data_IF_533862483730
#
_entry.id   IF_533862483730
#
_cell.length_a   1.000
_cell.length_b   1.000
_cell.length_c   1.000
_cell.angle_alpha   90.00
_cell.angle_beta   90.00
_cell.angle_gamma   90.00
#
_symmetry.space_group_name_H-M   'P 1'
#
loop_
_entity.id
_entity.type
_entity.pdbx_description
1 polymer ?
#
# COMPACT_ATOMS: atom_id res chain seq x y z
N UNK A 1 10.77 -16.29 -34.01
CA UNK A 1 10.54 -16.96 -32.50
C UNK A 1 10.43 -17.74 -32.26
N UNK A 2 11.91 -18.27 -33.56
CA UNK A 2 12.66 -20.07 -33.43
C UNK A 2 13.26 -20.62 -32.25
N UNK A 3 13.69 -18.93 -31.06
CA UNK A 3 14.08 -19.24 -29.68
C UNK A 3 13.40 -19.77 -28.44
N UNK A 4 11.94 -19.30 -28.69
CA UNK A 4 10.77 -19.60 -27.60
C UNK A 4 9.90 -20.62 -27.62
N UNK A 5 9.30 -21.43 -26.90
CA UNK A 5 8.28 -22.35 -26.45
C UNK A 5 8.04 -22.24 -24.92
N UNK A 6 6.50 -22.68 -25.51
CA UNK A 6 5.83 -22.75 -23.86
C UNK A 6 6.21 -24.62 -23.99
N UNK A 7 6.70 -25.11 -22.52
CA UNK A 7 6.99 -26.57 -21.80
C UNK A 7 5.95 -26.91 -21.09
N UNK A 8 5.28 -27.83 -21.99
CA UNK A 8 3.55 -28.75 -21.14
C UNK A 8 4.23 -29.81 -20.41
N UNK A 9 5.75 -30.07 -20.40
CA UNK A 9 6.17 -30.93 -19.44
C UNK A 9 6.94 -30.70 -18.64
N UNK A 10 6.82 -29.33 -18.37
CA UNK A 10 7.23 -28.10 -17.13
C UNK A 10 6.29 -27.37 -16.74
N UNK A 11 4.91 -27.49 -15.95
CA UNK A 11 4.27 -26.65 -16.23
C UNK A 11 3.78 -25.60 -16.74
N UNK A 12 4.35 -25.13 -18.17
CA UNK A 12 4.00 -24.11 -19.09
C UNK A 12 5.27 -23.60 -18.84
N UNK A 13 6.51 -23.35 -18.34
CA UNK A 13 7.03 -22.83 -19.11
C UNK A 13 7.72 -22.39 -19.69
N UNK A 14 8.01 -21.00 -19.89
CA UNK A 14 8.73 -20.22 -21.13
C UNK A 14 9.81 -20.19 -21.22
N UNK A 15 10.37 -21.27 -22.13
CA UNK A 15 11.69 -21.23 -22.35
C UNK A 15 11.77 -20.16 -23.48
N UNK A 16 13.29 -19.72 -22.93
CA UNK A 16 13.62 -18.81 -23.77
C UNK A 16 15.39 -18.92 -23.82
N UNK A 17 15.86 -19.83 -25.41
CA UNK A 17 16.85 -19.72 -25.64
C UNK A 17 17.83 -19.25 -25.43
N UNK A 18 17.42 -17.84 -25.98
CA UNK A 18 18.87 -16.50 -26.33
C UNK A 18 19.39 -16.62 -24.39
N UNK A 19 18.63 -16.02 -23.50
CA UNK A 19 18.98 -15.90 -22.36
C UNK A 19 18.90 -17.17 -21.57
N UNK A 20 18.75 -18.58 -21.81
CA UNK A 20 18.96 -19.71 -20.91
C UNK A 20 19.94 -20.78 -21.68
N UNK A 21 21.13 -20.15 -21.74
CA UNK A 21 22.27 -21.10 -22.62
C UNK A 21 22.61 -22.13 -22.41
N UNK A 22 22.05 -22.68 -20.84
CA UNK A 22 22.35 -23.89 -19.98
C UNK A 22 20.93 -24.75 -20.46
N UNK A 23 19.64 -23.98 -20.89
CA UNK A 23 18.47 -24.95 -21.17
C UNK A 23 18.96 -25.61 -22.53
N UNK A 24 19.38 -25.78 -23.26
CA UNK A 24 20.13 -26.53 -24.50
C UNK A 24 20.45 -28.13 -24.09
N UNK A 25 21.22 -27.73 -22.93
CA UNK A 25 22.03 -29.37 -22.49
C UNK A 25 20.96 -30.11 -21.65
N UNK A 26 19.53 -29.70 -21.05
CA UNK A 26 18.87 -30.28 -20.49
C UNK A 26 17.47 -30.58 -20.96
N UNK A 27 17.19 -30.10 -22.71
CA UNK A 27 15.78 -30.07 -23.16
C UNK A 27 15.82 -31.51 -23.58
N UNK A 28 14.94 -32.16 -23.49
CA UNK A 28 14.38 -33.63 -24.86
C UNK A 28 14.79 -33.01 -26.12
N UNK A 29 15.45 -33.66 -27.17
CA UNK A 29 15.56 -33.27 -28.28
C UNK A 29 14.37 -33.96 -28.94
N UNK A 30 14.55 -33.76 -30.35
CA UNK A 30 13.32 -33.94 -31.44
C UNK A 30 11.87 -33.28 -31.17
N UNK A 31 10.83 -34.05 -31.28
CA UNK A 31 9.51 -34.02 -30.66
C UNK A 31 9.42 -34.54 -29.52
N UNK A 32 9.97 -34.67 -28.83
CA UNK A 32 10.20 -35.00 -27.09
C UNK A 32 8.48 -35.40 -26.68
N UNK A 33 7.78 -36.20 -27.72
CA UNK A 33 6.20 -36.48 -27.45
C UNK A 33 5.62 -35.65 -27.62
N UNK A 34 6.17 -34.19 -28.37
CA UNK A 34 5.23 -32.80 -28.37
C UNK A 34 4.64 -32.36 -27.17
N UNK A 35 5.57 -32.02 -26.33
CA UNK A 35 6.45 -31.34 -25.16
C UNK A 35 6.05 -29.99 -25.57
N UNK A 36 6.72 -29.23 -26.45
CA UNK A 36 7.11 -27.75 -26.81
C UNK A 36 6.23 -27.57 -27.77
N UNK A 37 5.49 -26.25 -27.19
CA UNK A 37 4.69 -25.64 -27.96
C UNK A 37 4.64 -24.01 -28.35
N UNK A 38 4.48 -24.01 -29.57
CA UNK A 38 4.53 -22.48 -30.26
C UNK A 38 3.74 -21.15 -29.60
N UNK A 39 4.30 -20.20 -28.51
CA UNK A 39 3.93 -19.23 -28.14
C UNK A 39 2.34 -18.81 -28.64
N UNK A 40 2.63 -18.34 -30.27
CA UNK A 40 1.53 -18.02 -31.28
C UNK A 40 0.75 -18.56 -31.71
N UNK A 41 1.29 -20.14 -31.94
CA UNK A 41 0.39 -20.94 -33.01
C UNK A 41 0.11 -22.03 -32.53
N UNK A 42 0.55 -22.47 -31.45
CA UNK A 42 -0.02 -23.50 -30.61
C UNK A 42 0.43 -24.79 -31.01
N UNK A 43 1.18 -25.00 -32.03
CA UNK A 43 1.66 -25.83 -32.59
C UNK A 43 2.77 -26.67 -32.25
N UNK A 44 2.68 -27.81 -32.25
CA UNK A 44 4.33 -28.77 -31.67
C UNK A 44 5.38 -28.42 -32.18
N UNK A 45 6.49 -28.21 -31.52
CA UNK A 45 7.66 -27.74 -31.86
C UNK A 45 8.73 -28.83 -31.70
N UNK A 46 9.57 -29.13 -32.59
CA UNK A 46 10.82 -29.66 -32.70
C UNK A 46 12.23 -29.40 -32.13
N UNK A 47 12.48 -30.00 -31.00
CA UNK A 47 13.75 -29.03 -30.05
C UNK A 47 14.85 -29.57 -31.07
N UNK A 48 15.66 -28.74 -32.01
CA UNK A 48 17.08 -28.82 -32.69
C UNK A 48 18.08 -28.82 -31.89
N UNK A 49 19.04 -28.90 -31.14
CA UNK A 49 19.97 -28.33 -30.46
C UNK A 49 21.62 -29.28 -30.00
N UNK A 50 22.43 -28.51 -29.84
CA UNK A 50 23.81 -29.13 -30.55
C UNK A 50 23.67 -30.52 -29.70
N UNK A 51 24.37 -31.51 -30.38
CA UNK A 51 24.45 -32.97 -29.70
C UNK A 51 25.63 -32.93 -28.13
N UNK A 52 26.82 -32.53 -28.60
CA UNK A 52 27.43 -32.06 -27.42
C UNK A 52 28.04 -30.52 -27.58
N UNK A 53 28.45 -29.78 -26.66
CA UNK A 53 29.17 -28.24 -26.10
C UNK A 53 29.93 -27.96 -27.53
N UNK A 54 30.67 -28.63 -28.10
CA UNK A 54 31.38 -28.24 -29.94
C UNK A 54 30.66 -28.16 -30.86
N UNK A 55 29.42 -28.72 -31.28
CA UNK A 55 28.82 -28.73 -32.59
C UNK A 55 28.19 -27.38 -32.84
N UNK A 56 28.90 -26.43 -34.05
CA UNK A 56 28.65 -25.52 -34.25
C UNK A 56 27.02 -25.37 -34.75
N UNK A 57 26.20 -26.49 -34.00
CA UNK A 57 24.65 -26.16 -33.98
C UNK A 57 24.06 -25.16 -33.37
N UNK A 58 23.52 -23.71 -33.78
CA UNK A 58 23.08 -23.24 -32.84
C UNK A 58 21.87 -24.04 -32.22
N UNK A 59 21.06 -23.65 -30.97
CA UNK A 59 19.87 -24.41 -30.79
C UNK A 59 18.74 -23.53 -30.52
N UNK A 60 17.87 -24.39 -31.63
CA UNK A 60 16.30 -23.28 -31.98
C UNK A 60 15.43 -24.68 -31.81
N UNK A 61 13.98 -23.90 -31.58
CA UNK A 61 12.56 -24.50 -31.91
C UNK A 61 12.20 -24.23 -33.48
N UNK A 62 12.33 -25.69 -33.77
CA UNK A 62 11.24 -25.63 -35.34
C UNK A 62 9.74 -26.18 -35.48
N UNK A 63 8.85 -25.63 -36.09
CA UNK A 63 7.78 -26.02 -36.13
C UNK A 63 7.90 -27.35 -37.55
N UNK A 64 6.97 -27.96 -37.46
CA UNK A 64 7.63 -30.06 -37.72
C UNK A 64 7.34 -29.76 -39.58
N UNK A 65 7.94 -30.44 -40.23
CA UNK A 65 7.93 -30.46 -41.33
C UNK A 65 7.43 -31.31 -42.89
N UNK A 66 6.65 -31.56 -41.95
CA UNK A 66 5.48 -32.79 -42.54
C UNK A 66 4.87 -32.29 -43.81
N UNK A 67 4.45 -30.83 -43.51
CA UNK A 67 3.84 -30.32 -44.84
C UNK A 67 4.46 -29.04 -45.40
N UNK A 68 4.62 -29.12 -47.05
CA UNK A 68 5.10 -27.66 -47.55
C UNK A 68 4.32 -26.38 -46.98
N UNK A 69 5.33 -25.31 -46.68
CA UNK A 69 5.22 -24.05 -46.09
C UNK A 69 4.97 -24.22 -44.56
N UNK A 70 4.60 -25.43 -43.82
CA UNK A 70 4.74 -25.37 -42.45
C UNK A 70 6.06 -24.82 -41.46
N UNK A 71 7.15 -24.39 -42.40
CA UNK A 71 8.55 -24.24 -41.40
C UNK A 71 8.45 -22.96 -40.60
N UNK A 72 7.19 -22.11 -40.96
CA UNK A 72 6.88 -21.17 -40.28
C UNK A 72 5.61 -20.86 -39.47
N UNK A 73 5.67 -20.55 -38.11
CA UNK A 73 4.74 -20.21 -37.36
C UNK A 73 3.34 -19.67 -38.59
N UNK A 74 2.29 -20.49 -38.12
CA UNK A 74 0.98 -20.18 -39.01
C UNK A 74 0.19 -19.11 -38.37
N UNK A 75 0.33 -18.65 -37.01
CA UNK A 75 -0.26 -17.48 -36.36
C UNK A 75 -0.02 -16.00 -37.60
N UNK A 76 -1.35 -15.56 -37.85
CA UNK A 76 -1.16 -14.34 -38.17
C UNK A 76 -0.51 -12.94 -37.51
N UNK A 77 0.17 -12.34 -38.47
CA UNK A 77 1.12 -11.51 -38.55
C UNK A 77 1.00 -10.29 -37.38
N UNK A 78 0.15 -10.02 -36.97
CA UNK A 78 -0.51 -9.30 -36.14
C UNK A 78 -0.08 -9.90 -34.54
N UNK A 79 -1.02 -11.35 -34.58
CA UNK A 79 -0.97 -12.20 -32.96
C UNK A 79 0.78 -12.53 -32.93
N UNK A 80 1.36 -12.83 -33.61
CA UNK A 80 2.75 -12.84 -33.46
C UNK A 80 3.32 -11.90 -33.06
N UNK A 81 2.83 -10.69 -33.66
CA UNK A 81 3.91 -9.21 -32.63
C UNK A 81 2.97 -9.14 -31.40
N UNK A 82 1.77 -9.62 -31.08
CA UNK A 82 0.77 -9.16 -29.69
C UNK A 82 1.80 -10.12 -28.82
N UNK A 83 1.86 -11.39 -29.16
CA UNK A 83 3.08 -12.23 -28.07
C UNK A 83 4.16 -11.89 -27.86
N UNK A 84 4.79 -11.19 -28.99
CA UNK A 84 5.72 -10.83 -28.75
C UNK A 84 6.34 -9.69 -27.94
N UNK A 85 5.31 -8.70 -28.09
CA UNK A 85 5.30 -7.88 -27.27
C UNK A 85 5.09 -8.22 -25.78
N UNK A 86 3.81 -9.40 -25.67
CA UNK A 86 3.70 -9.76 -23.87
C UNK A 86 5.19 -10.17 -23.63
N UNK A 87 5.74 -11.43 -23.99
CA UNK A 87 6.96 -11.86 -23.59
C UNK A 87 7.91 -10.95 -23.79
N UNK A 88 8.52 -9.47 -24.46
CA UNK A 88 9.73 -9.13 -24.16
C UNK A 88 9.50 -8.08 -23.09
N UNK A 89 8.39 -7.43 -22.87
CA UNK A 89 7.92 -6.51 -21.64
C UNK A 89 8.21 -7.51 -20.44
N UNK A 90 8.06 -8.72 -20.29
CA UNK A 90 7.56 -9.38 -18.65
C UNK A 90 9.44 -10.22 -18.46
N UNK A 91 10.44 -10.11 -20.06
CA UNK A 91 11.62 -11.02 -20.31
C UNK A 91 12.54 -9.89 -19.65
N UNK A 92 12.37 -8.65 -19.67
CA UNK A 92 13.13 -7.63 -19.67
C UNK A 92 13.13 -7.01 -18.36
N UNK A 93 11.17 -7.34 -17.46
CA UNK A 93 11.50 -7.43 -16.26
C UNK A 93 12.57 -8.26 -15.82
N UNK A 94 12.38 -9.67 -15.59
CA UNK A 94 12.64 -10.92 -15.38
C UNK A 94 14.55 -10.79 -15.54
N UNK A 95 15.21 -9.95 -16.24
CA UNK A 95 16.58 -9.60 -16.69
C UNK A 95 16.97 -8.61 -15.61
N UNK A 96 15.75 -7.41 -15.61
CA UNK A 96 16.07 -6.55 -14.37
C UNK A 96 16.05 -7.06 -12.61
N UNK A 97 15.24 -7.89 -12.57
CA UNK A 97 15.23 -8.31 -10.93
C UNK A 97 16.10 -9.20 -11.08
N UNK A 98 16.58 -10.36 -11.71
CA UNK A 98 17.89 -11.22 -11.89
C UNK A 98 18.80 -10.62 -11.30
N UNK A 99 19.18 -9.55 -11.75
CA UNK A 99 20.21 -9.10 -11.02
C UNK A 99 19.96 -8.93 -9.77
N UNK A 100 19.07 -8.59 -9.13
CA UNK A 100 18.67 -7.81 -7.76
C UNK A 100 18.69 -9.26 -6.73
N UNK A 101 18.58 -10.62 -6.93
CA UNK A 101 18.22 -11.72 -6.73
C UNK A 101 19.02 -12.81 -6.71
N UNK A 102 20.39 -12.40 -6.73
CA UNK A 102 21.42 -13.92 -6.78
C UNK A 102 20.63 -15.03 -5.83
N UNK A 103 20.65 -16.00 -6.79
CA UNK A 103 20.17 -17.28 -5.90
C UNK A 103 19.09 -17.74 -6.67
N UNK A 104 18.09 -16.85 -6.81
CA UNK A 104 16.56 -17.33 -7.51
C UNK A 104 16.62 -17.54 -8.34
N UNK A 105 15.78 -18.64 -8.53
CA UNK A 105 15.18 -18.60 -9.85
C UNK A 105 14.17 -18.07 -10.74
N UNK A 106 14.34 -17.59 -11.70
CA UNK A 106 12.97 -16.73 -12.40
C UNK A 106 13.06 -17.37 -13.63
N UNK A 107 11.57 -17.72 -13.75
CA UNK A 107 10.79 -18.52 -14.94
C UNK A 107 10.22 -17.67 -15.42
N UNK A 108 9.24 -17.75 -16.55
CA UNK A 108 8.14 -17.28 -17.24
C UNK A 108 7.05 -18.25 -17.23
N UNK A 109 5.85 -18.50 -16.83
CA UNK A 109 5.29 -19.56 -16.70
C UNK A 109 3.36 -18.65 -16.79
N UNK A 110 3.04 -19.74 -18.11
CA UNK A 110 1.68 -19.50 -18.76
C UNK A 110 0.68 -21.05 -18.72
N UNK A 111 -0.67 -21.04 -18.43
CA UNK A 111 -1.40 -22.24 -18.83
C UNK A 111 -0.60 -22.68 -20.16
N UNK A 112 -0.33 -24.28 -20.21
CA UNK A 112 0.30 -24.73 -21.34
C UNK A 112 -1.21 -24.63 -22.17
N UNK A 113 -2.13 -25.16 -21.93
CA UNK A 113 -3.58 -24.81 -22.36
C UNK A 113 -4.02 -23.54 -23.93
N UNK A 114 -3.20 -22.66 -23.36
CA UNK A 114 -3.45 -21.12 -23.77
C UNK A 114 -2.16 -21.06 -24.73
N UNK A 115 -1.60 -21.91 -25.02
CA UNK A 115 -0.43 -22.10 -26.35
C UNK A 115 -1.22 -21.76 -27.60
N UNK A 116 -1.00 -20.88 -28.41
CA UNK A 116 -1.59 -20.06 -29.54
C UNK A 116 -2.59 -19.53 -29.24
N UNK A 117 -3.27 -19.29 -28.45
CA UNK A 117 -4.37 -18.29 -28.04
C UNK A 117 -3.87 -16.69 -28.12
N UNK A 118 -4.84 -15.72 -28.09
CA UNK A 118 -4.25 -14.86 -27.99
C UNK A 118 -4.74 -14.13 -26.06
N UNK A 119 -3.41 -14.06 -25.40
CA UNK A 119 -3.32 -13.88 -23.81
C UNK A 119 -4.48 -12.57 -23.66
N UNK A 120 -5.20 -12.43 -22.67
CA UNK A 120 -6.16 -11.66 -21.66
C UNK A 120 -4.54 -11.49 -20.46
N UNK A 121 -4.11 -12.32 -20.07
CA UNK A 121 -2.41 -12.01 -19.12
C UNK A 121 -1.65 -12.60 -19.93
N UNK A 122 -0.63 -12.03 -19.82
CA UNK A 122 1.04 -11.89 -20.54
C UNK A 122 1.35 -13.38 -19.26
N UNK A 123 2.11 -14.73 -19.89
CA UNK A 123 3.01 -14.91 -18.91
C UNK A 123 3.21 -14.60 -17.23
N UNK A 124 2.96 -15.23 -16.91
CA UNK A 124 3.29 -14.39 -15.33
C UNK A 124 5.01 -15.07 -15.06
N UNK A 125 5.64 -14.02 -14.20
CA UNK A 125 6.58 -13.98 -14.02
C UNK A 125 6.86 -14.57 -12.38
N UNK A 126 7.52 -16.12 -12.51
CA UNK A 126 7.29 -16.58 -10.98
C UNK A 126 9.10 -16.54 -10.65
N UNK A 127 8.81 -16.20 -9.63
CA UNK A 127 10.20 -15.65 -8.67
C UNK A 127 10.79 -16.90 -7.64
N UNK A 128 11.33 -17.71 -7.56
CA UNK A 128 11.25 -18.81 -6.47
C UNK A 128 12.53 -18.62 -5.50
N UNK A 129 12.32 -18.06 -4.50
CA UNK A 129 13.96 -17.95 -3.28
C UNK A 129 13.77 -18.44 -2.30
N UNK A 130 14.07 -19.77 -2.34
CA UNK A 130 14.03 -21.43 -1.34
C UNK A 130 12.91 -21.46 -0.92
N UNK A 131 11.82 -21.85 -0.14
CA UNK A 131 10.49 -21.94 0.28
C UNK A 131 9.26 -21.00 -0.36
N UNK A 132 9.77 -19.60 -0.58
CA UNK A 132 9.24 -18.65 -1.14
C UNK A 132 9.14 -18.34 -2.50
N UNK A 133 7.75 -18.12 -2.82
CA UNK A 133 7.35 -17.84 -4.40
C UNK A 133 6.64 -16.70 -4.49
N UNK A 134 7.19 -15.99 -5.15
CA UNK A 134 6.77 -14.52 -5.65
C UNK A 134 6.41 -14.35 -7.09
N UNK A 135 5.31 -14.46 -7.20
CA UNK A 135 4.39 -14.30 -8.57
C UNK A 135 3.83 -13.16 -9.25
N UNK A 136 4.37 -12.27 -10.38
CA UNK A 136 4.11 -11.23 -10.76
C UNK A 136 3.42 -11.23 -12.17
N UNK A 137 2.35 -10.63 -12.16
CA UNK A 137 2.11 -10.56 -13.28
C UNK A 137 1.68 -8.71 -13.86
N UNK A 138 2.20 -8.66 -15.32
CA UNK A 138 2.45 -7.32 -16.06
C UNK A 138 1.36 -7.67 -16.82
N UNK A 139 -0.35 -7.04 -16.44
CA UNK A 139 -1.46 -6.90 -18.06
C UNK A 139 -0.73 -6.24 -18.58
N UNK A 140 -1.20 -5.92 -19.97
CA UNK A 140 -0.73 -5.18 -21.03
C UNK A 140 -2.27 -4.48 -21.69
N UNK A 141 -3.33 -5.35 -20.94
CA UNK A 141 -4.56 -4.98 -21.38
C UNK A 141 -5.60 -4.62 -20.67
N UNK A 142 -6.35 -4.04 -20.16
CA UNK A 142 -7.05 -3.92 -19.41
C UNK A 142 -7.98 -5.03 -18.87
N UNK A 143 -7.77 -4.96 -17.62
CA UNK A 143 -8.04 -6.62 -17.12
C UNK A 143 -9.33 -6.50 -16.49
N UNK A 144 -10.31 -7.40 -16.38
CA UNK A 144 -11.66 -7.65 -15.78
C UNK A 144 -11.56 -8.32 -14.86
N UNK A 145 -12.77 -7.84 -14.24
CA UNK A 145 -12.57 -8.39 -12.72
C UNK A 145 -12.71 -9.98 -12.27
N UNK A 146 -13.35 -10.89 -13.55
CA UNK A 146 -13.12 -12.36 -13.59
C UNK A 146 -12.20 -12.89 -13.75
N UNK A 147 -10.90 -12.03 -14.62
CA UNK A 147 -10.28 -12.47 -14.96
C UNK A 147 -8.93 -12.30 -14.21
N UNK A 148 -8.94 -11.53 -13.20
CA UNK A 148 -8.62 -10.97 -11.87
C UNK A 148 -8.76 -11.74 -10.84
N UNK A 149 -10.35 -12.37 -10.59
CA UNK A 149 -10.63 -13.29 -9.49
C UNK A 149 -9.85 -14.82 -9.57
N UNK A 150 -10.25 -15.34 -11.02
CA UNK A 150 -9.33 -16.78 -11.58
C UNK A 150 -7.96 -16.91 -11.80
N UNK A 151 -7.61 -15.62 -11.30
CA UNK A 151 -5.94 -15.61 -11.59
C UNK A 151 -5.61 -15.76 -9.82
N UNK A 152 -6.32 -14.72 -9.05
CA UNK A 152 -5.63 -14.73 -7.79
C UNK A 152 -5.91 -16.13 -7.39
N UNK A 153 -7.03 -16.90 -7.58
CA UNK A 153 -7.52 -17.87 -7.08
C UNK A 153 -6.36 -19.50 -7.62
N UNK A 154 -6.24 -19.22 -8.74
CA UNK A 154 -5.23 -20.08 -9.81
C UNK A 154 -3.46 -20.00 -8.48
N UNK A 155 -3.47 -18.83 -8.42
CA UNK A 155 -1.89 -18.62 -7.73
C UNK A 155 -1.94 -19.12 -6.17
N UNK A 156 -3.06 -18.78 -5.74
CA UNK A 156 -3.07 -19.26 -4.10
C UNK A 156 -3.44 -20.82 -4.75
N UNK A 157 -3.76 -21.38 -5.41
CA UNK A 157 -3.86 -22.86 -5.30
C UNK A 157 -2.93 -23.34 -5.85
N UNK A 158 -1.83 -22.59 -7.16
CA UNK A 158 -0.87 -23.63 -7.32
C UNK A 158 0.32 -22.92 -6.20
N UNK A 159 0.85 -22.23 -6.12
CA UNK A 159 1.66 -22.24 -5.00
C UNK A 159 1.60 -21.67 -3.96
N UNK A 160 0.00 -22.46 -3.52
CA UNK A 160 0.15 -21.89 -1.61
C UNK A 160 -0.29 -20.77 -0.76
N UNK A 161 -0.59 -20.64 0.38
CA UNK A 161 -0.41 -19.63 0.89
C UNK A 161 0.69 -18.38 1.32
N UNK A 162 2.04 -19.66 0.80
CA UNK A 162 3.33 -18.59 1.06
C UNK A 162 3.90 -17.77 0.04
N UNK A 163 2.83 -17.86 -1.51
CA UNK A 163 2.94 -17.28 -2.36
C UNK A 163 2.97 -15.52 -2.44
N UNK A 164 3.77 -14.53 -2.45
CA UNK A 164 3.48 -13.54 -2.65
C UNK A 164 2.89 -12.65 -4.25
N UNK A 165 1.44 -12.43 -4.88
CA UNK A 165 1.18 -12.15 -5.76
C UNK A 165 0.91 -10.60 -6.26
N UNK A 166 2.11 -10.06 -7.09
CA UNK A 166 2.16 -8.70 -7.37
C UNK A 166 1.91 -8.54 -8.96
N UNK A 167 0.90 -7.40 -8.90
CA UNK A 167 0.44 -6.67 -10.30
C UNK A 167 1.23 -6.11 -10.20
N UNK A 168 2.08 -5.71 -11.76
CA UNK A 168 2.41 -4.55 -11.91
C UNK A 168 2.06 -3.80 -13.45
N UNK A 169 1.51 -3.36 -12.96
CA UNK A 169 0.51 -1.66 -13.95
C UNK A 169 1.62 -1.06 -14.33
N UNK A 170 1.56 -0.78 -16.43
CA UNK A 170 2.22 0.24 -16.80
C UNK A 170 1.92 1.64 -16.20
N UNK A 171 3.09 2.52 -15.62
CA UNK A 171 2.59 3.46 -15.07
C UNK A 171 2.61 4.37 -16.53
N UNK A 172 2.78 4.11 -18.39
CA UNK A 172 2.55 5.08 -19.11
C UNK A 172 1.51 4.45 -19.75
N UNK A 173 0.65 3.43 -19.43
CA UNK A 173 -0.47 2.81 -19.70
C UNK A 173 -1.66 3.52 -19.29
N UNK A 174 -2.39 4.43 -19.92
CA UNK A 174 -3.34 5.57 -19.34
C UNK A 174 -4.82 5.14 -19.38
N UNK A 175 -5.09 4.31 -19.62
CA UNK A 175 -6.23 2.72 -19.51
C UNK A 175 -6.15 2.10 -17.97
N UNK A 176 -4.87 1.84 -17.73
CA UNK A 176 -4.13 1.20 -16.15
C UNK A 176 -3.99 2.30 -15.27
N UNK A 177 -3.64 3.15 -15.52
CA UNK A 177 -2.80 4.40 -14.92
C UNK A 177 -3.74 5.84 -14.90
N UNK A 178 -4.74 6.26 -14.36
CA UNK A 178 -5.67 6.95 -14.09
C UNK A 178 -5.02 8.35 -13.65
N UNK A 179 -4.18 9.39 -14.32
CA UNK A 179 -3.37 10.39 -13.05
C UNK A 179 -4.56 11.21 -12.04
N UNK A 180 -4.44 11.54 -11.30
CA UNK A 180 -5.36 12.40 -10.61
C UNK A 180 -4.43 13.40 -9.78
N UNK A 181 -3.43 14.39 -10.15
CA UNK A 181 -2.39 15.12 -9.83
C UNK A 181 -1.31 14.57 -8.94
N UNK A 182 -1.20 15.93 -7.93
CA UNK A 182 0.45 15.20 -6.94
C UNK A 182 -0.54 15.58 -5.35
N UNK A 183 0.11 15.27 -4.57
CA UNK A 183 0.13 15.79 -3.11
C UNK A 183 1.36 16.15 -2.51
N UNK A 184 1.50 16.80 -1.95
CA UNK A 184 2.69 17.69 -1.35
C UNK A 184 2.94 16.63 0.07
N UNK A 185 4.16 16.26 0.53
CA UNK A 185 4.25 15.48 1.61
C UNK A 185 5.49 15.66 2.40
N UNK A 186 5.57 15.73 3.68
CA UNK A 186 7.02 16.07 4.28
C UNK A 186 7.51 14.43 5.24
N UNK A 187 7.71 13.57 4.72
CA UNK A 187 7.86 12.35 5.88
C UNK A 187 8.92 12.73 6.75
N UNK A 188 9.77 13.41 6.47
CA UNK A 188 11.29 13.63 7.29
C UNK A 188 11.56 15.32 7.44
N UNK A 189 10.43 15.83 7.29
CA UNK A 189 10.42 17.40 7.24
C UNK A 189 10.61 18.02 6.07
N UNK A 190 11.72 17.20 5.10
CA UNK A 190 11.62 17.53 3.85
C UNK A 190 10.86 17.53 2.75
N UNK A 191 10.45 19.16 2.07
CA UNK A 191 9.69 18.82 1.18
C UNK A 191 9.65 17.66 0.23
N UNK A 192 8.24 17.16 -0.31
CA UNK A 192 8.80 15.97 -1.15
C UNK A 192 7.55 16.13 -2.06
N UNK A 193 7.52 15.71 -3.35
CA UNK A 193 5.75 15.64 -4.29
C UNK A 193 5.54 14.17 -4.59
N UNK A 194 4.57 13.22 -4.01
CA UNK A 194 3.86 12.20 -4.71
C UNK A 194 3.12 12.34 -5.67
N UNK A 195 2.70 11.53 -6.97
CA UNK A 195 2.12 11.36 -7.47
C UNK A 195 0.78 10.74 -6.98
N UNK A 196 -0.18 11.36 -8.14
CA UNK A 196 -1.76 10.78 -7.45
C UNK A 196 -2.14 9.42 -8.24
N UNK A 197 -2.85 8.88 -7.89
CA UNK A 197 -3.81 7.87 -8.93
C UNK A 197 -5.57 7.66 -8.61
N UNK A 198 -6.19 7.69 -9.64
CA UNK A 198 -7.43 6.96 -8.88
C UNK A 198 -7.35 5.62 -9.46
N UNK A 199 -7.26 4.63 -8.41
CA UNK A 199 -7.28 3.15 -8.92
C UNK A 199 -8.40 2.69 -9.75
N UNK A 200 -8.29 1.71 -10.22
CA UNK A 200 -9.69 1.51 -11.32
C UNK A 200 -10.32 0.38 -10.61
N UNK A 201 -11.90 0.08 -10.60
CA UNK A 201 -12.40 -0.95 -9.88
C UNK A 201 -11.45 -2.17 -9.65
N UNK A 202 -11.08 -2.74 -10.44
CA UNK A 202 -9.94 -4.05 -10.55
C UNK A 202 -9.33 -3.90 -9.49
N UNK A 203 -8.13 -2.42 -9.99
CA UNK A 203 -6.88 -2.65 -8.85
C UNK A 203 -7.78 -2.33 -7.19
N UNK A 204 -8.43 -2.01 -7.05
CA UNK A 204 -8.65 -1.97 -5.97
C UNK A 204 -9.15 -3.23 -5.10
N UNK A 205 -10.22 -4.29 -6.23
CA UNK A 205 -10.60 -5.48 -6.09
C UNK A 205 -9.23 -6.08 -5.62
N UNK A 206 -8.38 -6.15 -6.46
CA UNK A 206 -6.79 -6.86 -6.22
C UNK A 206 -6.30 -6.84 -4.85
N UNK A 207 -5.83 -5.28 -4.43
CA UNK A 207 -5.69 -5.07 -3.20
C UNK A 207 -6.21 -5.32 -2.23
N UNK A 208 -7.83 -6.03 -1.96
CA UNK A 208 -8.43 -6.32 -1.12
C UNK A 208 -8.89 -7.83 -1.27
N UNK A 209 -8.55 -8.12 -2.16
CA UNK A 209 -7.83 -9.68 -2.11
C UNK A 209 -6.39 -10.15 -1.28
N UNK A 210 -6.06 -9.48 -1.00
CA UNK A 210 -4.25 -9.69 -0.70
C UNK A 210 -3.59 -9.48 -1.74
N UNK A 211 -3.76 -9.04 -3.01
CA UNK A 211 -2.98 -9.02 -4.22
C UNK A 211 -2.19 -8.18 -3.56
N UNK A 212 -0.75 -7.72 -4.14
CA UNK A 212 0.15 -6.23 -4.04
C UNK A 212 -0.14 -5.80 -5.51
N UNK A 213 -0.14 -4.40 -5.26
CA UNK A 213 -0.19 -3.51 -6.78
C UNK A 213 0.25 -2.45 -6.90
N UNK A 214 1.45 -2.33 -7.76
CA UNK A 214 1.95 -1.34 -7.71
C UNK A 214 2.21 -0.87 -9.53
N UNK A 215 2.43 0.49 -10.32
CA UNK A 215 3.34 0.64 -10.96
C UNK A 215 4.65 0.73 -11.49
N UNK A 216 5.07 0.36 -12.60
CA UNK A 216 6.36 0.12 -13.08
C UNK A 216 6.65 1.38 -14.00
N UNK A 217 7.40 1.57 -13.95
CA UNK A 217 8.55 2.76 -15.35
C UNK A 217 9.75 2.52 -15.38
N UNK A 218 10.49 1.77 -16.16
CA UNK A 218 11.61 2.13 -16.69
C UNK A 218 12.14 0.79 -15.87
N UNK A 219 13.17 1.89 -14.55
CA UNK A 219 13.75 1.33 -13.02
C UNK A 219 13.27 1.63 -12.00
N UNK A 220 11.98 2.01 -12.01
CA UNK A 220 11.51 2.56 -10.70
C UNK A 220 10.08 1.80 -10.62
N UNK A 221 9.41 1.90 -9.52
CA UNK A 221 8.30 1.11 -9.14
C UNK A 221 7.58 1.83 -8.33
N UNK A 222 6.79 2.08 -8.51
CA UNK A 222 5.15 3.03 -7.34
C UNK A 222 4.51 2.34 -6.75
N UNK A 223 4.67 2.74 -5.32
CA UNK A 223 4.01 1.75 -4.26
C UNK A 223 3.01 2.78 -4.14
N UNK A 224 1.71 2.33 -3.60
CA UNK A 224 0.35 3.11 -3.42
C UNK A 224 0.29 2.97 -1.66
N UNK A 225 -0.13 4.08 -1.37
CA UNK A 225 -0.74 4.50 -0.16
C UNK A 225 -2.16 5.44 -0.06
N UNK A 226 -3.45 4.79 0.22
CA UNK A 226 -4.16 5.49 0.41
C UNK A 226 -4.50 6.60 0.52
N UNK A 227 -5.06 7.94 0.26
CA UNK A 227 -5.26 9.32 0.74
C UNK A 227 -6.96 9.56 1.28
N UNK A 228 -6.88 9.95 2.24
CA UNK A 228 -8.35 10.50 2.77
C UNK A 228 -8.45 12.05 2.98
N UNK A 229 -9.31 12.69 2.07
CA UNK A 229 -9.69 14.25 2.48
C UNK A 229 -10.22 13.95 3.75
N UNK A 230 -10.01 14.87 4.72
CA UNK A 230 -10.52 14.87 6.05
C UNK A 230 -10.50 16.20 6.86
N UNK A 231 -11.87 16.52 7.81
CA UNK A 231 -12.15 17.55 7.91
C UNK A 231 -12.25 17.11 9.80
N UNK A 232 -10.94 18.12 10.41
CA UNK A 232 -10.78 18.27 11.80
C UNK A 232 -11.87 18.39 12.73
N UNK A 233 -12.55 17.95 13.33
CA UNK A 233 -13.40 18.98 14.28
C UNK A 233 -13.54 19.39 15.40
N UNK A 234 -13.13 20.77 15.33
CA UNK A 234 -13.38 21.56 16.59
C UNK A 234 -13.45 21.03 18.15
N UNK A 235 -12.31 20.73 18.78
CA UNK A 235 -12.73 20.31 20.26
C UNK A 235 -12.60 21.53 21.01
N UNK A 236 -13.09 21.28 22.23
CA UNK A 236 -13.78 21.87 23.68
C UNK A 236 -12.46 22.63 23.31
N UNK A 237 -11.92 24.14 23.59
CA UNK A 237 -11.38 24.73 24.01
C UNK A 237 -10.35 25.68 22.66
N UNK A 238 -10.34 25.06 21.65
CA UNK A 238 -9.71 25.24 20.47
C UNK A 238 -10.24 26.30 19.87
N UNK A 239 -9.83 27.25 19.16
CA UNK A 239 -10.58 28.06 18.01
C UNK A 239 -10.05 28.36 16.27
N UNK A 240 -10.63 27.77 15.63
CA UNK A 240 -10.47 27.37 14.26
C UNK A 240 -10.95 28.44 13.43
N UNK A 241 -11.34 29.91 13.75
CA UNK A 241 -11.65 30.85 12.78
C UNK A 241 -11.35 31.68 12.49
N UNK A 242 -11.41 32.55 11.66
CA UNK A 242 -9.87 33.35 11.07
C UNK A 242 -9.08 32.65 10.13
N UNK A 243 -7.77 32.78 9.86
CA UNK A 243 -6.55 32.02 8.89
C UNK A 243 -6.29 30.65 9.29
N UNK A 244 -7.08 30.46 10.69
CA UNK A 244 -6.71 28.91 10.50
C UNK A 244 -8.36 28.32 10.31
N UNK A 245 -8.97 28.68 9.81
CA UNK A 245 -10.18 28.01 9.22
C UNK A 245 -10.05 26.91 8.12
N UNK A 246 -9.09 27.68 7.56
CA UNK A 246 -8.39 25.86 6.23
C UNK A 246 -7.98 24.78 6.87
N UNK A 247 -7.01 25.29 8.06
CA UNK A 247 -6.44 24.46 8.73
C UNK A 247 -7.17 23.06 9.01
N UNK A 248 -8.52 23.60 9.30
CA UNK A 248 -9.14 22.01 9.67
C UNK A 248 -9.80 21.35 8.34
N UNK A 249 -9.23 21.71 7.46
CA UNK A 249 -9.39 20.55 6.36
C UNK A 249 -7.96 19.90 5.89
N UNK A 250 -7.46 19.01 6.15
CA UNK A 250 -6.04 18.01 5.73
C UNK A 250 -6.44 17.04 5.63
N UNK A 251 -5.43 15.80 4.55
CA UNK A 251 -5.48 14.51 3.97
C UNK A 251 -4.99 13.89 5.18
N UNK A 252 -5.88 12.53 5.37
CA UNK A 252 -5.17 11.73 6.23
C UNK A 252 -4.47 10.40 5.12
N UNK A 253 -3.60 10.20 5.63
CA UNK A 253 -2.68 8.17 4.81
C UNK A 253 -3.46 6.65 5.40
N UNK A 254 -3.94 6.63 4.41
CA UNK A 254 -3.48 4.45 4.75
C UNK A 254 -2.86 4.36 4.55
N UNK A 255 -2.20 3.21 5.68
CA UNK A 255 -0.84 2.09 6.10
C UNK A 255 -1.40 1.25 6.31
N UNK A 256 -0.55 0.24 6.21
CA UNK A 256 0.49 0.24 5.25
C UNK A 256 -0.24 -0.07 3.64
N UNK A 257 -1.41 -0.19 3.46
CA UNK A 257 -1.89 0.00 2.21
C UNK A 257 -2.95 0.62 2.31
N UNK A 258 -3.83 1.04 0.82
CA UNK A 258 -4.43 1.87 0.41
C UNK A 258 -6.00 1.49 1.03
N UNK A 259 -6.69 1.57 2.13
CA UNK A 259 -8.07 1.18 2.65
C UNK A 259 -9.05 1.32 1.43
N UNK A 260 -10.08 0.21 1.86
CA UNK A 260 -11.14 0.11 1.16
C UNK A 260 -11.77 1.71 1.38
N UNK A 261 -12.17 2.41 0.42
CA UNK A 261 -12.54 3.76 0.60
C UNK A 261 -11.07 4.97 0.66
N UNK A 262 -10.37 4.41 0.20
CA UNK A 262 -9.71 5.86 -0.20
C UNK A 262 -9.32 6.46 -1.24
N UNK A 263 -10.43 7.86 -1.26
CA UNK A 263 -10.27 8.64 -2.65
C UNK A 263 -9.50 8.95 -3.32
N UNK A 264 -8.05 8.76 -3.31
CA UNK A 264 -6.76 8.54 -3.96
C UNK A 264 -5.81 7.61 -3.22
N UNK A 265 -5.04 7.20 -4.57
CA UNK A 265 -3.85 6.41 -4.16
C UNK A 265 -2.57 7.60 -4.23
N UNK A 266 -1.70 7.90 -3.25
CA UNK A 266 -0.62 8.30 -3.24
C UNK A 266 0.54 7.35 -3.68
N UNK A 267 1.74 7.83 -4.72
CA UNK A 267 2.79 6.87 -5.07
C UNK A 267 4.08 7.04 -4.32
N UNK A 268 4.73 5.94 -4.15
CA UNK A 268 5.99 6.28 -3.01
C UNK A 268 6.63 5.58 -4.25
N UNK A 269 7.91 6.47 -5.00
CA UNK A 269 8.75 6.08 -5.99
C UNK A 269 10.17 4.76 -4.93
N UNK A 270 10.06 3.89 -5.35
CA UNK A 270 11.44 2.83 -5.34
C UNK A 270 12.07 2.79 -6.29
N UNK A 271 13.18 2.39 -6.79
CA UNK A 271 14.12 1.53 -6.78
C UNK A 271 13.78 0.20 -7.33
N UNK A 272 13.75 -0.12 -8.48
CA UNK A 272 12.68 -1.68 -8.67
C UNK A 272 13.77 -2.28 -7.88
N UNK A 273 15.06 -2.24 -8.05
CA UNK A 273 16.24 -3.78 -7.28
C UNK A 273 15.52 -3.50 -5.87
N UNK A 274 15.50 -2.42 -5.21
CA UNK A 274 14.95 -2.58 -3.91
C UNK A 274 13.61 -3.39 -3.58
N UNK A 275 13.15 -3.42 -4.06
CA UNK A 275 11.99 -4.62 -4.47
C UNK A 275 12.57 -6.03 -4.24
N UNK A 276 13.63 -6.40 -5.01
CA UNK A 276 14.13 -7.81 -5.04
C UNK A 276 15.15 -8.02 -3.79
N UNK A 277 15.44 -7.11 -3.03
CA UNK A 277 16.50 -7.12 -1.70
C UNK A 277 15.90 -7.77 -0.81
N UNK A 278 14.50 -8.25 -0.46
CA UNK A 278 14.03 -8.75 0.83
C UNK A 278 13.22 -9.85 0.05
N UNK A 279 13.30 -11.32 0.53
CA UNK A 279 12.49 -12.31 0.30
C UNK A 279 11.28 -12.32 0.39
N UNK A 280 10.28 -12.40 -1.17
CA UNK A 280 9.13 -12.20 -0.71
C UNK A 280 8.34 -11.01 -1.19
N UNK A 281 9.46 -10.07 -1.73
CA UNK A 281 9.44 -8.50 -2.66
C UNK A 281 8.73 -7.79 -1.23
N UNK A 282 9.22 -7.93 -0.01
CA UNK A 282 8.62 -6.78 0.85
C UNK A 282 9.33 -5.59 0.80
N UNK A 283 8.12 -4.68 0.30
CA UNK A 283 8.64 -3.24 0.24
C UNK A 283 8.66 -2.55 1.19
N UNK A 284 10.03 -2.80 2.08
CA UNK A 284 10.32 -2.19 3.40
C UNK A 284 10.81 -0.91 3.36
N UNK A 285 10.97 -0.19 2.58
CA UNK A 285 11.76 1.51 2.36
C UNK A 285 10.36 2.14 2.42
N UNK A 286 9.15 1.45 1.45
CA UNK A 286 7.99 2.10 1.34
C UNK A 286 6.92 2.21 2.38
N UNK A 287 6.94 1.10 3.55
CA UNK A 287 6.37 0.77 5.00
C UNK A 287 7.14 1.62 5.66
N UNK A 288 8.45 1.81 5.63
CA UNK A 288 9.01 3.10 6.67
C UNK A 288 9.18 4.58 6.69
N UNK A 289 8.88 4.70 5.42
CA UNK A 289 8.50 6.24 4.44
C UNK A 289 7.07 6.65 4.76
N UNK A 290 5.85 5.51 4.39
CA UNK A 290 4.52 5.48 5.02
C UNK A 290 3.97 6.04 6.68
N UNK A 291 4.73 4.81 7.22
CA UNK A 291 4.88 5.15 8.89
C UNK A 291 5.53 6.86 8.89
N UNK A 292 6.83 7.22 8.30
CA UNK A 292 6.89 8.40 8.76
C UNK A 292 5.78 9.50 7.74
N UNK A 293 5.31 9.22 6.35
CA UNK A 293 4.08 10.29 6.58
C UNK A 293 3.06 10.20 7.36
N UNK A 294 3.02 9.06 8.70
CA UNK A 294 1.83 9.32 9.01
C UNK A 294 2.19 10.18 10.34
N UNK A 295 3.45 9.76 10.76
CA UNK A 295 4.20 11.04 11.70
C UNK A 295 4.30 12.41 11.29
N UNK A 296 4.38 12.39 10.25
CA UNK A 296 4.55 14.00 10.11
C UNK A 296 2.59 14.83 9.82
N UNK A 297 2.21 13.41 9.52
CA UNK A 297 0.26 14.22 9.45
C UNK A 297 -0.37 14.57 10.76
N UNK A 298 0.30 13.44 11.91
CA UNK A 298 0.15 13.50 13.26
C UNK A 298 0.33 14.96 14.01
N UNK A 299 1.97 14.92 13.45
CA UNK A 299 2.67 16.33 13.71
C UNK A 299 2.03 17.65 13.49
N UNK A 300 1.45 17.69 12.12
CA UNK A 300 0.71 19.09 11.51
C UNK A 300 -0.41 19.08 12.39
N UNK A 301 -1.38 18.03 12.36
CA UNK A 301 -2.60 17.51 13.24
C UNK A 301 -2.61 18.37 14.52
N UNK A 302 -1.49 17.97 15.26
CA UNK A 302 -1.23 18.17 16.98
C UNK A 302 -0.57 20.07 16.65
N UNK A 303 0.13 20.20 15.93
CA UNK A 303 0.89 21.78 16.10
C UNK A 303 -0.43 22.29 15.19
N UNK A 304 -1.18 22.14 14.72
CA UNK A 304 -2.51 23.21 14.69
C UNK A 304 -3.46 23.42 15.43
N UNK A 305 -3.82 22.16 15.64
CA UNK A 305 -4.71 22.12 17.67
C UNK A 305 -3.98 22.85 18.41
N UNK A 306 -2.44 23.07 18.38
CA UNK A 306 -2.33 23.79 19.70
C UNK A 306 -2.16 25.29 19.23
N UNK A 307 -1.98 25.42 18.05
CA UNK A 307 -2.34 26.96 17.60
C UNK A 307 -3.80 27.41 18.07
N UNK A 308 -4.71 26.38 17.75
CA UNK A 308 -5.91 26.62 17.74
C UNK A 308 -6.63 27.25 19.17
N UNK A 309 -5.38 26.33 20.27
CA UNK A 309 -6.11 26.53 21.58
C UNK A 309 -5.43 28.32 22.46
N UNK A 310 -4.28 28.66 21.41
CA UNK A 310 -3.20 29.67 21.80
C UNK A 310 -4.37 30.76 20.90
N UNK A 311 -4.63 30.67 19.99
CA UNK A 311 -5.98 31.94 19.50
C UNK A 311 -6.88 31.62 20.40
N UNK A 312 -7.76 30.64 21.00
CA UNK A 312 -8.88 30.82 21.72
C UNK A 312 -8.56 31.34 23.32
N UNK A 313 -7.04 31.10 23.35
CA UNK A 313 -7.02 31.48 24.94
C UNK A 313 -6.97 33.29 24.85
N UNK A 314 -5.64 33.64 23.59
CA UNK A 314 -5.86 34.97 23.43
C UNK A 314 -7.04 35.51 23.10
N UNK A 315 -8.13 35.59 22.65
CA UNK A 315 -9.50 35.77 22.66
C UNK A 315 -10.18 36.11 23.77
N UNK A 316 -10.18 34.46 25.13
CA UNK A 316 -10.52 35.24 26.17
C UNK A 316 -10.08 35.93 26.76
N UNK A 317 -8.17 36.21 27.05
CA UNK A 317 -7.88 37.13 27.66
C UNK A 317 -7.66 38.14 26.86
N UNK A 318 -8.10 38.74 25.83
CA UNK A 318 -8.80 39.87 25.53
C UNK A 318 -9.54 40.16 25.65
N UNK A 319 -10.83 39.52 25.69
CA UNK A 319 -12.46 39.43 26.41
C UNK A 319 -12.37 40.28 27.91
N UNK A 320 -11.72 39.53 28.62
CA UNK A 320 -11.24 39.94 29.78
C UNK A 320 -10.95 41.01 30.63
N UNK A 321 -9.63 41.52 29.49
CA UNK A 321 -9.20 43.09 29.46
C UNK A 321 -9.99 43.77 28.99
N UNK A 322 -10.90 43.43 28.64
CA UNK A 322 -12.05 44.63 28.01
C UNK A 322 -13.30 45.22 28.96
N UNK A 323 -13.12 44.42 30.24
CA UNK A 323 -14.29 45.07 31.24
C UNK A 323 -14.03 46.39 31.37
N UNK A 324 -15.61 46.65 31.38
CA UNK A 324 -15.62 48.70 31.14
C UNK A 324 -15.14 48.70 32.20
N UNK A 325 -14.33 49.81 32.16
CA UNK A 325 -13.61 50.88 33.22
C UNK A 325 -15.25 51.80 33.40
N UNK A 326 -16.08 51.36 34.21
CA UNK A 326 -17.38 52.14 34.86
C UNK A 326 -16.36 53.34 35.56
N UNK A 327 -16.56 54.50 34.67
CA UNK A 327 -16.43 55.94 35.14
C UNK A 327 -17.28 55.91 36.26
N UNK A 328 -16.87 56.65 37.66
CA UNK A 328 -17.84 56.83 38.65
C UNK A 328 -18.56 58.04 37.96
N UNK A 329 -19.56 58.11 37.77
CA UNK A 329 -20.46 59.31 37.64
C UNK A 329 -20.63 59.64 39.54
N UNK A 330 -20.32 60.93 39.87
CA UNK A 330 -20.94 61.94 40.75
C UNK A 330 -22.30 62.09 40.81
N UNK A 331 -23.04 61.66 41.96
CA UNK A 331 -24.45 62.30 42.28
C UNK A 331 -24.41 63.86 42.87
N UNK A 332 -25.24 64.95 41.80
CA UNK A 332 -25.55 65.83 42.25
C UNK A 332 -26.87 65.90 43.38
N UNK A 333 -26.61 66.56 44.45
CA UNK A 333 -27.71 66.38 45.44
C UNK A 333 -28.77 67.18 45.07
N UNK A 334 -29.84 67.04 45.52
CA UNK A 334 -31.07 67.96 45.66
C UNK A 334 -31.98 67.61 46.98
N UNK A 335 -32.58 68.14 47.94
CA UNK A 335 -32.83 67.85 49.07
C UNK A 335 -34.45 68.83 48.85
N UNK A 336 -35.14 68.11 49.89
CA UNK A 336 -36.25 68.66 50.08
C UNK A 336 -37.26 67.55 50.67
N UNK A 337 -37.53 66.90 51.75
CA UNK A 337 -37.60 67.46 52.92
C UNK A 337 -39.24 67.03 53.34
N UNK A 338 -39.75 66.60 54.79
CA UNK A 338 -41.01 66.29 55.27
C UNK A 338 -41.00 64.71 55.95
N UNK A 339 -40.92 64.61 57.00
CA UNK A 339 -40.87 63.53 58.22
C UNK A 339 -42.46 63.82 58.90
N UNK A 340 -42.28 62.89 59.87
CA UNK A 340 -41.73 61.95 60.50
C UNK A 340 -42.80 60.47 61.14
N UNK A 341 -42.46 59.58 61.66
CA UNK A 341 -42.73 58.79 62.84
C UNK A 341 -41.31 57.52 63.13
N UNK A 342 -40.77 57.78 64.31
CA UNK A 342 -39.66 56.39 64.49
C UNK A 342 -39.97 54.79 64.83
N UNK A 343 -39.59 54.51 66.26
CA UNK A 343 -38.83 53.02 65.38
C UNK A 343 -39.36 51.76 66.64
N UNK A 344 -39.33 50.71 66.86
CA UNK A 344 -37.68 50.24 66.93
C UNK A 344 -37.37 49.08 65.92
N UNK A 345 -35.99 48.85 66.05
CA UNK A 345 -34.93 48.37 66.44
C UNK A 345 -34.85 46.64 66.51
N UNK A 346 -33.89 46.03 66.40
CA UNK A 346 -32.84 44.93 66.10
C UNK A 346 -32.77 44.61 64.84
N UNK A 347 -31.17 43.98 64.54
CA UNK A 347 -30.45 43.64 65.59
C UNK A 347 -29.15 43.03 64.37
N UNK A 348 -28.20 43.53 64.27
CA UNK A 348 -26.56 43.00 63.99
C UNK A 348 -26.63 42.59 62.54
N UNK A 349 -25.89 42.97 61.09
CA UNK A 349 -24.49 43.30 61.82
C UNK A 349 -23.54 41.53 61.45
N UNK A 350 -23.10 41.16 60.26
CA UNK A 350 -21.71 41.09 59.75
C UNK A 350 -21.12 40.41 60.35
N UNK A 351 -19.85 39.52 59.74
CA UNK A 351 -19.01 39.27 59.50
C UNK A 351 -18.34 37.79 58.68
N UNK A 352 -17.59 38.06 58.30
CA UNK A 352 -16.55 37.43 57.12
C UNK A 352 -15.66 35.72 58.46
N UNK A 353 -15.97 34.83 57.80
CA UNK A 353 -14.76 33.98 58.83
C UNK A 353 -14.24 32.86 57.57
N UNK A 354 -13.00 32.80 57.39
CA UNK A 354 -12.16 32.02 56.39
C UNK A 354 -12.23 30.13 57.22
N UNK A 355 -12.38 29.41 56.38
CA UNK A 355 -12.11 28.13 56.58
C UNK A 355 -10.81 27.29 57.08
N UNK A 356 -10.74 27.09 58.56
CA UNK A 356 -9.51 26.57 59.13
C UNK A 356 -9.70 25.24 59.19
N UNK A 357 -8.80 23.84 59.42
CA UNK A 357 -8.16 22.88 59.09
C UNK A 357 -9.34 21.82 59.86
N UNK A 358 -9.13 21.02 58.47
CA UNK A 358 -10.36 19.33 58.88
C UNK A 358 -9.66 18.13 59.89
N UNK A 359 -10.53 17.93 60.88
CA UNK A 359 -10.00 16.70 61.83
C UNK A 359 -9.51 15.36 61.00
N UNK A 360 -8.76 14.51 62.12
CA UNK A 360 -8.15 13.29 61.66
C UNK A 360 -8.89 12.67 61.25
N UNK A 361 -8.75 11.82 60.59
CA UNK A 361 -9.59 10.04 59.81
C UNK A 361 -9.63 8.65 61.41
N UNK A 362 -10.75 8.50 61.51
CA UNK A 362 -10.41 7.10 62.15
C UNK A 362 -9.99 6.25 62.01
N UNK A 363 -9.02 5.62 62.59
CA UNK A 363 -8.56 3.75 61.62
C UNK A 363 -9.30 2.55 62.19
N UNK A 364 -9.77 2.17 61.00
CA UNK A 364 -10.00 0.87 61.27
C UNK A 364 -9.08 -0.41 61.26
N UNK A 365 -9.55 -1.25 62.03
CA UNK A 365 -8.58 -2.86 62.19
C UNK A 365 -8.38 -3.35 60.99
N UNK A 366 -6.91 -4.25 60.71
CA UNK A 366 -6.76 -4.65 59.74
C UNK A 366 -7.33 -5.90 59.82
N UNK A 367 -7.89 -6.37 58.36
CA UNK A 367 -8.26 -7.80 57.58
C UNK A 367 -7.34 -8.90 58.51
N UNK A 368 -7.54 -10.20 58.19
CA UNK A 368 -7.04 -11.31 58.06
C UNK A 368 -6.52 -11.87 57.41
N UNK A 369 -5.35 -12.71 57.26
CA UNK A 369 -4.54 -12.78 56.31
C UNK A 369 -5.09 -14.43 55.40
N UNK A 370 -5.42 -13.44 54.17
CA UNK A 370 -6.56 -13.99 52.81
C UNK A 370 -5.41 -14.67 51.90
N UNK A 371 -4.97 -16.03 51.90
CA UNK A 371 -4.12 -17.17 50.85
C UNK A 371 -3.93 -16.13 50.01
N UNK A 372 -2.84 -15.86 49.21
CA UNK A 372 -2.27 -15.54 48.20
C UNK A 372 -2.94 -16.19 46.55
N UNK A 373 -4.21 -15.72 46.31
CA UNK A 373 -4.92 -15.82 44.65
C UNK A 373 -3.63 -15.32 43.79
N UNK A 374 -3.46 -16.48 42.65
CA UNK A 374 -2.27 -15.94 41.81
C UNK A 374 -3.05 -14.85 41.19
N UNK A 375 -2.01 -13.84 41.28
CA UNK A 375 -1.98 -12.00 40.51
C UNK A 375 -1.80 -13.13 39.08
N UNK A 376 -3.44 -12.94 38.36
CA UNK A 376 -3.40 -12.54 36.73
C UNK A 376 -3.08 -11.34 36.34
N UNK A 377 -1.99 -11.70 35.69
CA UNK A 377 -1.38 -10.07 34.86
C UNK A 377 -2.42 -10.22 34.23
N UNK A 378 -3.39 -8.61 34.55
CA UNK A 378 -3.70 -8.25 33.63
C UNK A 378 -3.00 -7.12 32.50
N UNK A 379 -2.87 -8.05 31.13
CA UNK A 379 -2.14 -7.66 30.22
C UNK A 379 -2.94 -5.96 30.03
N UNK A 380 -1.74 -5.09 30.04
CA UNK A 380 -2.40 -3.66 29.54
C UNK A 380 -1.96 -4.05 27.87
N UNK A 381 -3.22 -3.62 27.35
CA UNK A 381 -3.06 -4.50 25.48
C UNK A 381 -2.39 -3.36 25.26
N UNK A 382 -1.05 -2.85 25.20
CA UNK A 382 -0.27 -2.41 24.02
C UNK A 382 -1.30 -2.76 23.10
N UNK A 383 -1.74 -1.72 21.79
CA UNK A 383 -2.42 -1.85 20.73
C UNK A 383 -0.60 -1.77 20.03
N UNK A 384 -1.35 -3.61 19.73
CA UNK A 384 0.18 -3.98 18.73
C UNK A 384 -0.27 -4.14 17.09
N UNK A 385 0.11 -3.29 16.19
CA UNK A 385 -0.11 -3.11 14.85
C UNK A 385 -0.35 -4.63 13.86
N UNK A 386 0.82 -5.64 14.45
CA UNK A 386 1.30 -7.33 14.28
C UNK A 386 -0.22 -7.76 14.61
N UNK A 387 -0.99 -7.43 15.17
CA UNK A 387 -2.67 -8.29 15.15
C UNK A 387 -3.45 -7.74 13.76
N UNK A 388 -3.59 -6.46 13.17
CA UNK A 388 -3.84 -5.96 11.99
C UNK A 388 -3.28 -6.89 10.75
N UNK A 389 -2.23 -7.60 10.59
CA UNK A 389 -1.88 -7.88 9.94
C UNK A 389 -2.15 -9.28 9.32
N UNK A 390 -2.46 -9.94 7.87
CA UNK A 390 -2.58 -11.17 7.91
C UNK A 390 -1.64 -11.87 8.38
N UNK A 391 -1.79 -13.23 8.62
CA UNK A 391 -0.72 -14.15 9.98
C UNK A 391 0.56 -14.59 9.14
N UNK A 392 0.65 -14.37 7.95
CA UNK A 392 1.67 -14.41 6.85
C UNK A 392 2.64 -13.02 6.84
N UNK A 393 2.60 -11.85 7.52
CA UNK A 393 3.44 -10.98 7.75
C UNK A 393 3.11 -10.78 9.45
N UNK A 394 2.97 -11.15 10.12
CA UNK A 394 3.29 -11.43 11.71
C UNK A 394 4.66 -11.99 11.96
N UNK A 395 5.40 -12.60 11.28
CA UNK A 395 6.70 -12.82 12.01
C UNK A 395 8.03 -11.64 11.59
#
# INVERSE_FOLDING_TARGET
MSELAIDTGDDGRVIDLRREPGAAGRLPRGKAGGRYRCCACGATLTFTGPATPHSGFTPRFRHDYNAPGTEQCTAPGPHQADVQADLTVILDLRDQLGHALPGATACLQIDPRLAGQRWELPPALVIHHGDQAVIIERPRRPLTKAVADARLHTVQTQYGPNATHWWFFDRDDTQQYMAAGTVKVRPHGTPDTHHKVRPTPVQRQLIQAGGAVCWITKDTVLIPYGGHPGTHPALEGEDWSGEMASWSRDWKISHPYPADGAAWWGLIPLPLLTLGQHTGFRPTASFGLMTALENAQNGREAHRRRLAREHAQRLADGQQSAAPALLPIEPEDVAGDGAPLAPPTDTTAAESVAPAPLPPRPTLPPPPPHAPLPRVPSPRLRFSWRSLLPRRWQR
#
